data_IF_347066806492
#
_entry.id   IF_347066806492
#
_cell.length_a   1.000
_cell.length_b   1.000
_cell.length_c   1.000
_cell.angle_alpha   90.00
_cell.angle_beta   90.00
_cell.angle_gamma   90.00
#
_symmetry.space_group_name_H-M   'P 1'
#
loop_
_entity.id
_entity.type
_entity.pdbx_description
1 polymer ?
#
# COMPACT_ATOMS: atom_id res chain seq x y z
N UNK A 1 59.17 -58.49 -15.42
CA UNK A 1 57.45 -57.86 -16.17
C UNK A 1 56.98 -56.89 -15.24
N UNK A 2 57.31 -56.55 -13.94
CA UNK A 2 56.29 -55.86 -13.26
C UNK A 2 56.29 -54.02 -12.84
N UNK A 3 57.06 -53.48 -13.44
CA UNK A 3 57.32 -52.02 -13.54
C UNK A 3 56.28 -51.17 -14.03
N UNK A 4 56.00 -52.00 -15.64
CA UNK A 4 54.29 -51.02 -16.25
C UNK A 4 53.30 -51.56 -15.57
N UNK A 5 53.07 -52.01 -14.92
CA UNK A 5 51.39 -52.66 -14.13
C UNK A 5 51.30 -52.12 -13.03
N UNK A 6 52.40 -51.00 -12.25
CA UNK A 6 52.16 -50.58 -10.73
C UNK A 6 52.18 -49.16 -11.67
N UNK A 7 52.88 -48.61 -12.64
CA UNK A 7 52.79 -47.35 -12.96
C UNK A 7 51.21 -47.26 -13.79
N UNK A 8 50.76 -48.02 -14.19
CA UNK A 8 49.66 -48.30 -15.09
C UNK A 8 48.68 -48.07 -14.03
N UNK A 9 48.21 -48.85 -12.50
CA UNK A 9 47.70 -48.08 -11.16
C UNK A 9 47.58 -47.16 -10.56
N UNK A 10 49.30 -46.68 -10.87
CA UNK A 10 49.14 -45.02 -10.69
C UNK A 10 48.83 -44.03 -11.01
N UNK A 11 48.91 -43.84 -12.71
CA UNK A 11 48.18 -43.41 -13.62
C UNK A 11 46.71 -43.44 -13.42
N UNK A 12 45.83 -44.46 -13.34
CA UNK A 12 44.68 -44.70 -13.22
C UNK A 12 43.95 -43.92 -12.29
N UNK A 13 45.20 -44.23 -10.83
CA UNK A 13 44.18 -43.94 -9.98
C UNK A 13 44.13 -41.87 -9.73
N UNK A 14 45.34 -41.17 -10.31
CA UNK A 14 45.75 -39.90 -10.06
C UNK A 14 44.78 -39.27 -11.38
N UNK A 15 44.30 -40.09 -12.16
CA UNK A 15 43.40 -39.12 -13.75
C UNK A 15 41.85 -39.84 -12.95
N UNK A 16 41.33 -40.69 -12.02
CA UNK A 16 40.09 -40.93 -11.37
C UNK A 16 40.43 -39.71 -10.39
N UNK A 17 41.25 -39.70 -9.51
CA UNK A 17 41.45 -37.99 -8.01
C UNK A 17 40.88 -36.77 -9.09
N UNK A 18 41.95 -36.54 -10.35
CA UNK A 18 41.88 -35.83 -10.75
C UNK A 18 40.20 -35.68 -11.68
N UNK A 19 39.68 -36.07 -11.52
CA UNK A 19 38.27 -36.75 -12.46
C UNK A 19 36.97 -35.94 -11.23
N UNK A 20 37.71 -36.73 -10.24
CA UNK A 20 36.96 -36.61 -9.03
C UNK A 20 36.91 -35.34 -8.51
N UNK A 21 38.01 -34.13 -8.68
CA UNK A 21 38.07 -33.16 -8.34
C UNK A 21 37.25 -32.07 -9.01
N UNK A 22 37.15 -32.74 -10.28
CA UNK A 22 36.41 -31.67 -11.21
C UNK A 22 35.53 -31.80 -11.40
N UNK A 23 34.72 -32.86 -10.99
CA UNK A 23 33.43 -33.27 -10.65
C UNK A 23 32.67 -31.97 -9.12
N UNK A 24 33.93 -32.49 -8.21
CA UNK A 24 33.59 -31.75 -7.21
C UNK A 24 33.72 -30.27 -7.26
N UNK A 25 34.62 -29.47 -8.10
CA UNK A 25 34.66 -27.79 -8.61
C UNK A 25 33.18 -28.06 -9.68
N UNK A 26 32.74 -28.72 -10.55
CA UNK A 26 31.82 -28.25 -10.69
C UNK A 26 30.62 -28.08 -10.17
N UNK A 27 30.44 -28.93 -9.20
CA UNK A 27 29.03 -29.28 -8.09
C UNK A 27 29.02 -28.00 -7.72
N UNK A 28 30.04 -27.54 -6.78
CA UNK A 28 30.14 -26.48 -6.22
C UNK A 28 30.16 -25.03 -6.83
N UNK A 29 30.96 -25.04 -8.22
CA UNK A 29 29.91 -24.05 -8.80
C UNK A 29 28.83 -23.79 -9.20
N UNK A 30 28.00 -25.17 -9.58
CA UNK A 30 26.38 -25.29 -9.68
C UNK A 30 25.63 -24.38 -8.60
N UNK A 31 26.04 -25.00 -7.52
CA UNK A 31 25.71 -24.93 -6.12
C UNK A 31 25.21 -23.21 -5.92
N UNK A 32 26.67 -22.51 -5.55
CA UNK A 32 27.31 -20.94 -5.84
C UNK A 32 26.30 -20.24 -7.04
N UNK A 33 26.21 -20.63 -7.77
CA UNK A 33 25.47 -20.47 -9.28
C UNK A 33 23.99 -19.89 -8.74
N UNK A 34 23.44 -21.49 -8.16
CA UNK A 34 21.82 -21.21 -7.59
C UNK A 34 21.64 -20.88 -6.53
N UNK A 35 22.49 -20.26 -5.92
CA UNK A 35 22.38 -19.27 -4.25
C UNK A 35 21.67 -17.79 -5.01
N UNK A 36 22.64 -17.47 -6.07
CA UNK A 36 22.36 -15.92 -6.76
C UNK A 36 21.39 -16.36 -7.39
N UNK A 37 20.66 -17.10 -8.29
CA UNK A 37 19.34 -16.87 -8.99
C UNK A 37 18.59 -17.13 -8.37
N UNK A 38 18.45 -18.49 -7.20
CA UNK A 38 17.17 -18.17 -6.09
C UNK A 38 17.25 -16.65 -5.30
N UNK A 39 18.20 -15.99 -4.97
CA UNK A 39 18.04 -14.91 -4.17
C UNK A 39 17.76 -13.51 -5.25
N UNK A 40 17.97 -14.09 -6.54
CA UNK A 40 17.10 -12.96 -7.60
C UNK A 40 15.65 -13.56 -7.69
N UNK A 41 15.25 -14.50 -7.84
CA UNK A 41 13.64 -14.94 -7.99
C UNK A 41 13.42 -15.07 -6.68
N UNK A 42 13.49 -15.23 -5.45
CA UNK A 42 13.21 -15.12 -3.94
C UNK A 42 13.92 -14.23 -3.15
N UNK A 43 14.40 -13.27 -3.23
CA UNK A 43 14.73 -11.75 -3.09
C UNK A 43 14.60 -10.65 -4.04
N UNK A 44 14.32 -9.79 -2.94
CA UNK A 44 13.58 -8.51 -3.54
C UNK A 44 11.96 -8.47 -3.87
N UNK A 45 11.20 -8.66 -3.43
CA UNK A 45 9.92 -8.49 -3.64
C UNK A 45 9.56 -6.76 -3.81
N UNK A 46 10.01 -6.38 -5.23
CA UNK A 46 9.71 -4.79 -5.33
C UNK A 46 8.51 -4.29 -5.26
N UNK A 47 8.57 -3.38 -3.39
CA UNK A 47 7.58 -3.24 -3.30
C UNK A 47 7.24 -1.67 -4.06
N UNK A 48 6.60 -1.40 -5.00
CA UNK A 48 6.08 -0.19 -5.36
C UNK A 48 5.57 0.53 -4.03
N UNK A 49 5.77 2.10 -4.12
CA UNK A 49 5.10 2.71 -3.56
C UNK A 49 3.57 3.00 -3.93
N UNK A 50 2.68 2.71 -2.88
CA UNK A 50 1.23 3.22 -3.33
C UNK A 50 0.58 4.16 -2.21
N UNK A 51 -0.28 5.17 -3.23
CA UNK A 51 -1.08 6.09 -2.17
C UNK A 51 -2.05 5.61 -2.03
N UNK A 52 -2.25 6.23 -0.74
CA UNK A 52 -3.85 5.13 0.10
C UNK A 52 -4.69 6.76 0.32
N UNK A 53 -4.05 7.74 0.24
CA UNK A 53 -4.78 8.89 0.64
C UNK A 53 -4.07 10.09 -0.19
N UNK A 54 -4.31 11.21 -0.83
CA UNK A 54 -4.63 12.42 -1.18
C UNK A 54 -3.89 12.88 0.02
N UNK A 55 -3.23 14.48 0.49
CA UNK A 55 -3.23 15.18 1.93
C UNK A 55 -4.68 15.59 1.88
N UNK A 56 -5.35 15.62 2.98
CA UNK A 56 -6.84 16.09 3.24
C UNK A 56 -6.72 17.09 4.21
N UNK A 57 -7.38 18.23 3.66
CA UNK A 57 -7.73 19.75 4.82
C UNK A 57 -8.98 19.45 4.94
N UNK A 58 -9.36 19.88 6.07
CA UNK A 58 -10.52 20.21 6.14
C UNK A 58 -10.86 21.06 7.68
N UNK A 59 -12.65 21.17 7.63
CA UNK A 59 -12.76 22.30 8.91
C UNK A 59 -14.01 21.64 9.31
N UNK A 60 -14.53 21.79 10.36
CA UNK A 60 -14.97 21.15 11.42
C UNK A 60 -16.09 22.41 12.24
N UNK A 61 -17.43 22.06 11.85
CA UNK A 61 -18.53 22.91 12.35
C UNK A 61 -19.55 21.93 13.00
N UNK A 62 -20.53 22.62 14.14
CA UNK A 62 -21.51 22.85 14.25
C UNK A 62 -22.46 24.02 14.36
N UNK A 63 -23.89 23.40 13.27
CA UNK A 63 -24.36 24.53 13.25
C UNK A 63 -24.12 26.17 12.48
N UNK A 64 -22.42 25.85 11.69
CA UNK A 64 -21.55 27.05 11.35
C UNK A 64 -20.74 27.38 12.02
N UNK A 65 -20.78 26.98 13.48
CA UNK A 65 -19.83 27.49 14.29
C UNK A 65 -18.50 26.54 14.53
N UNK A 66 -17.10 27.17 14.40
CA UNK A 66 -15.97 26.16 14.40
C UNK A 66 -15.62 25.30 15.85
N UNK A 67 -15.55 23.91 15.74
CA UNK A 67 -15.07 23.20 16.63
C UNK A 67 -13.54 22.86 16.83
N UNK A 68 -13.63 23.22 18.30
CA UNK A 68 -12.11 23.24 18.24
C UNK A 68 -11.67 22.25 19.01
N UNK A 69 -10.02 21.60 19.27
CA UNK A 69 -9.85 20.24 19.97
C UNK A 69 -10.04 19.39 19.64
N UNK A 70 -11.00 18.68 19.03
CA UNK A 70 -11.53 17.38 18.58
C UNK A 70 -10.60 16.90 18.05
N UNK A 71 -10.72 15.34 18.17
CA UNK A 71 -9.59 14.53 17.49
C UNK A 71 -10.56 13.96 16.38
N UNK A 72 -10.18 14.00 15.40
CA UNK A 72 -10.64 13.87 13.74
C UNK A 72 -10.17 12.15 13.73
N UNK A 73 -10.41 11.52 13.50
CA UNK A 73 -10.03 9.91 12.11
C UNK A 73 -10.24 10.03 11.38
N UNK A 74 -8.98 9.48 10.45
CA UNK A 74 -8.91 8.91 9.44
C UNK A 74 -8.65 7.21 8.97
N UNK A 75 -9.35 6.66 8.98
CA UNK A 75 -9.31 5.14 8.50
C UNK A 75 -9.27 4.73 7.04
N UNK A 76 -7.75 4.57 6.65
CA UNK A 76 -7.70 3.65 4.96
C UNK A 76 -7.71 2.49 4.98
N UNK A 77 -8.28 1.19 4.33
CA UNK A 77 -8.70 0.31 4.61
C UNK A 77 -8.27 -0.55 3.33
N UNK A 78 -7.01 -1.10 2.88
CA UNK A 78 -6.50 -1.29 2.25
C UNK A 78 -5.48 -2.84 2.29
N UNK A 79 -6.95 -3.88 2.17
CA UNK A 79 -6.35 -5.28 3.15
C UNK A 79 -5.94 -5.41 4.16
N UNK A 80 -4.88 -4.27 4.83
CA UNK A 80 -4.51 -3.85 6.14
C UNK A 80 -5.69 -2.55 6.76
N UNK A 81 -5.75 -2.53 7.77
CA UNK A 81 -6.47 -0.94 8.26
C UNK A 81 -5.07 -0.39 8.41
N UNK A 82 -5.40 1.41 8.53
CA UNK A 82 -4.16 2.51 8.59
C UNK A 82 -5.00 3.42 8.97
N UNK A 83 -4.60 3.81 9.91
CA UNK A 83 -4.94 4.93 11.04
C UNK A 83 -4.41 6.38 11.45
N UNK A 84 -5.32 7.15 10.78
CA UNK A 84 -4.60 8.53 11.66
C UNK A 84 -5.17 9.38 12.21
N UNK A 85 -4.67 10.45 13.39
CA UNK A 85 -5.84 11.30 13.91
C UNK A 85 -5.28 12.44 14.05
N UNK A 86 -6.15 13.41 13.94
CA UNK A 86 -5.58 15.24 13.76
C UNK A 86 -6.20 15.87 15.01
N UNK A 87 -5.74 16.81 15.60
CA UNK A 87 -6.93 17.62 16.37
C UNK A 87 -7.46 18.97 15.85
N UNK A 88 -8.55 19.43 15.91
CA UNK A 88 -9.04 20.46 15.50
C UNK A 88 -7.88 21.92 15.97
N UNK A 89 -7.51 23.08 15.50
CA UNK A 89 -7.31 24.25 15.91
C UNK A 89 -8.51 24.98 16.45
N UNK A 90 -8.39 25.88 16.78
CA UNK A 90 -9.06 27.18 17.35
C UNK A 90 -10.13 27.76 16.01
N UNK A 91 -10.23 27.50 15.45
CA UNK A 91 -10.89 27.62 14.04
C UNK A 91 -11.59 26.40 13.39
N UNK A 92 -11.48 25.45 14.30
CA UNK A 92 -11.81 24.04 13.68
C UNK A 92 -11.44 23.08 12.62
N UNK A 93 -10.34 23.92 11.92
CA UNK A 93 -9.43 23.28 10.93
C UNK A 93 -8.83 21.50 11.53
N UNK A 94 -8.57 20.99 10.64
CA UNK A 94 -7.84 19.55 11.09
C UNK A 94 -6.97 19.44 9.64
N UNK A 95 -5.97 18.61 9.45
CA UNK A 95 -5.22 18.15 8.51
C UNK A 95 -4.81 16.78 8.34
N UNK A 96 -4.91 16.05 7.28
CA UNK A 96 -3.65 14.92 7.27
C UNK A 96 -3.29 14.98 6.13
N UNK A 97 -1.65 14.45 6.43
CA UNK A 97 -0.79 14.27 5.45
C UNK A 97 -0.84 13.00 4.42
N UNK A 98 -0.41 13.41 3.02
CA UNK A 98 -0.37 12.37 2.16
C UNK A 98 0.30 10.73 2.69
N UNK A 99 -0.88 9.52 2.21
CA UNK A 99 -0.49 8.39 3.39
C UNK A 99 0.02 7.73 2.15
N UNK A 100 0.92 7.31 2.21
CA UNK A 100 2.02 6.33 1.29
C UNK A 100 2.34 4.41 1.90
N UNK A 101 2.10 4.07 1.42
CA UNK A 101 2.46 2.29 1.98
C UNK A 101 3.45 1.83 0.19
N UNK A 102 4.39 0.46 1.15
CA UNK A 102 5.03 -0.07 0.43
C UNK A 102 4.47 -1.39 0.03
N UNK A 103 4.61 -1.83 -0.55
CA UNK A 103 3.10 -2.70 -1.28
C UNK A 103 4.15 -4.10 -2.52
N UNK A 104 3.61 -5.36 -1.90
CA UNK A 104 3.97 -6.01 -3.22
C UNK A 104 3.30 -6.41 -3.60
N UNK A 105 1.53 -5.92 -3.17
CA UNK A 105 0.80 -6.18 -4.05
C UNK A 105 0.70 -5.71 -5.53
N UNK A 106 0.49 -6.35 -6.50
CA UNK A 106 0.78 -5.90 -7.72
C UNK A 106 -0.43 -4.86 -8.17
N UNK A 107 0.35 -3.77 -8.73
CA UNK A 107 -0.48 -2.01 -9.26
C UNK A 107 -1.97 -2.26 -9.81
N UNK A 108 -2.18 -4.15 -10.11
CA UNK A 108 -3.11 -4.28 -11.00
C UNK A 108 -4.63 -3.50 -10.79
N UNK A 109 -5.14 -3.19 -11.56
CA UNK A 109 -6.71 -2.77 -11.19
C UNK A 109 -7.49 -3.83 -11.70
N UNK A 110 -7.16 -4.83 -11.23
CA UNK A 110 -7.63 -6.26 -11.13
C UNK A 110 -8.11 -6.95 -10.38
N UNK A 111 -7.10 -6.86 -8.43
CA UNK A 111 -7.28 -6.90 -7.41
C UNK A 111 -8.77 -6.21 -7.29
N UNK A 112 -9.86 -7.37 -6.35
CA UNK A 112 -11.03 -6.62 -6.39
C UNK A 112 -11.30 -5.82 -4.82
N UNK A 113 -9.60 -5.47 -4.38
CA UNK A 113 -9.42 -4.77 -2.80
C UNK A 113 -9.65 -2.97 -3.59
N UNK A 114 -10.65 -2.58 -3.32
CA UNK A 114 -11.07 -1.18 -3.51
C UNK A 114 -10.60 -0.33 -1.93
N UNK A 115 -10.01 0.40 -2.29
CA UNK A 115 -9.47 1.11 -1.13
C UNK A 115 -10.66 2.21 -0.28
N UNK A 116 -11.08 1.90 0.75
CA UNK A 116 -12.24 2.24 1.57
C UNK A 116 -11.36 3.20 2.70
N UNK A 117 -12.17 4.86 2.41
CA UNK A 117 -11.30 5.41 3.00
C UNK A 117 -12.17 6.50 4.21
N UNK A 118 -12.55 6.54 5.14
CA UNK A 118 -13.09 6.72 6.15
C UNK A 118 -13.11 7.94 7.04
N UNK A 119 -13.36 9.54 6.88
CA UNK A 119 -12.62 10.45 8.25
C UNK A 119 -14.35 10.60 8.89
N UNK A 120 -14.11 10.43 10.04
CA UNK A 120 -15.13 10.26 11.22
C UNK A 120 -14.45 11.13 12.48
N UNK A 121 -15.52 11.37 13.25
CA UNK A 121 -15.44 11.44 14.94
C UNK A 121 -15.79 10.53 15.93
N UNK A 122 -15.11 9.77 16.76
CA UNK A 122 -15.58 8.99 17.92
C UNK A 122 -16.93 9.68 18.39
N UNK A 123 -17.68 8.97 18.99
CA UNK A 123 -19.02 9.08 19.44
C UNK A 123 -19.35 8.14 20.80
N UNK A 124 -18.60 6.95 20.76
CA UNK A 124 -18.80 6.36 21.82
C UNK A 124 -19.61 5.08 21.11
N UNK A 125 -19.78 5.21 19.86
CA UNK A 125 -21.33 3.73 18.82
C UNK A 125 -19.27 3.17 17.89
N UNK A 126 -19.81 1.90 17.55
CA UNK A 126 -18.88 1.57 16.51
C UNK A 126 -18.90 2.31 15.12
N UNK A 127 -19.89 3.07 14.91
CA UNK A 127 -20.08 4.06 13.62
C UNK A 127 -19.38 5.08 13.36
N UNK A 128 -19.44 5.79 14.76
CA UNK A 128 -18.86 6.76 14.84
C UNK A 128 -19.78 7.73 14.25
N UNK A 129 -19.35 9.94 14.40
CA UNK A 129 -20.12 10.45 13.86
C UNK A 129 -19.50 10.32 12.25
N UNK A 130 -20.03 10.05 11.03
CA UNK A 130 -19.35 10.15 9.83
C UNK A 130 -19.00 11.62 9.11
N UNK A 131 -17.88 11.60 8.92
CA UNK A 131 -17.68 13.22 7.88
C UNK A 131 -17.56 12.86 6.23
N UNK A 132 -16.89 12.17 6.10
CA UNK A 132 -16.68 11.71 4.90
C UNK A 132 -15.72 9.89 4.84
N UNK A 133 -16.82 9.36 3.39
CA UNK A 133 -16.43 8.34 3.63
C UNK A 133 -16.90 7.47 1.69
N UNK A 134 -15.76 7.55 1.23
CA UNK A 134 -15.76 6.58 -0.44
C UNK A 134 -15.01 5.18 -0.33
N UNK A 135 -15.69 4.87 -1.15
CA UNK A 135 -14.84 3.50 -1.88
C UNK A 135 -14.03 3.98 -2.90
N UNK A 136 -12.99 3.91 -3.55
CA UNK A 136 -12.03 4.16 -4.56
C UNK A 136 -11.71 3.14 -5.34
N UNK A 137 -12.41 3.21 -6.33
CA UNK A 137 -12.60 2.32 -7.39
C UNK A 137 -11.20 2.19 -8.21
N UNK A 138 -10.72 3.63 -8.25
CA UNK A 138 -9.53 3.53 -9.48
C UNK A 138 -8.59 4.20 -8.97
N UNK A 139 -7.43 3.80 -8.93
CA UNK A 139 -6.34 3.69 -7.78
C UNK A 139 -5.11 4.16 -8.45
N UNK A 140 -5.21 4.90 -9.21
CA UNK A 140 -4.31 5.93 -9.86
C UNK A 140 -4.68 7.28 -9.24
N UNK A 141 -3.57 8.18 -9.30
CA UNK A 141 -4.02 9.45 -8.26
C UNK A 141 -4.79 10.09 -8.91
N UNK A 142 -6.16 10.52 -8.17
CA UNK A 142 -7.23 11.08 -9.04
C UNK A 142 -7.20 12.60 -8.71
N UNK A 143 -6.67 12.99 -9.56
CA UNK A 143 -7.07 14.49 -8.91
C UNK A 143 -9.07 15.29 -8.86
N UNK A 144 -9.81 14.40 -9.06
CA UNK A 144 -11.29 14.70 -8.59
C UNK A 144 -10.94 14.39 -7.11
N UNK A 145 -10.35 13.45 -6.80
CA UNK A 145 -10.56 13.49 -5.21
C UNK A 145 -9.40 14.13 -4.27
N UNK A 146 -8.40 14.14 -5.11
CA UNK A 146 -7.25 15.55 -4.52
C UNK A 146 -7.87 16.69 -4.40
N UNK A 147 -9.10 17.46 -5.24
CA UNK A 147 -9.63 18.52 -5.29
C UNK A 147 -10.60 18.73 -4.49
N UNK A 148 -11.23 17.61 -4.04
CA UNK A 148 -12.34 17.12 -3.02
C UNK A 148 -12.04 17.52 -1.50
N UNK A 149 -10.35 16.64 -1.23
CA UNK A 149 -9.94 16.29 0.21
C UNK A 149 -9.34 17.52 0.22
N UNK A 150 -9.12 18.42 -0.72
CA UNK A 150 -7.89 19.98 -0.43
C UNK A 150 -8.70 21.14 0.36
N UNK A 151 -10.08 21.22 0.59
CA UNK A 151 -11.18 21.94 1.44
C UNK A 151 -12.10 21.53 2.19
N UNK A 152 -12.50 20.50 3.07
CA UNK A 152 -13.63 19.82 3.38
C UNK A 152 -14.06 20.54 4.29
N UNK A 153 -15.51 20.97 4.27
CA UNK A 153 -15.74 22.13 5.23
C UNK A 153 -17.58 20.85 5.91
N UNK A 154 -17.16 20.12 7.20
CA UNK A 154 -18.14 19.56 7.54
C UNK A 154 -18.76 20.18 8.65
N UNK A 155 -20.22 19.54 8.58
CA UNK A 155 -20.93 20.31 9.74
C UNK A 155 -21.35 19.33 10.52
N UNK A 156 -21.08 19.26 11.58
CA UNK A 156 -21.72 17.93 12.18
C UNK A 156 -23.21 17.90 13.01
N UNK A 157 -24.20 19.09 12.90
CA UNK A 157 -25.19 19.06 12.62
C UNK A 157 -26.12 18.72 11.44
N UNK A 158 -25.29 18.96 10.16
CA UNK A 158 -26.03 18.15 9.60
C UNK A 158 -26.14 16.56 8.92
N UNK A 159 -26.99 15.56 8.75
CA UNK A 159 -27.19 14.52 8.77
C UNK A 159 -26.18 14.27 7.33
N UNK A 160 -25.06 13.29 7.09
CA UNK A 160 -24.29 12.94 6.12
C UNK A 160 -25.33 12.28 4.70
N UNK A 161 -25.14 12.26 3.25
CA UNK A 161 -25.69 11.94 2.65
C UNK A 161 -25.11 11.75 1.39
N UNK A 162 -25.31 10.86 0.49
CA UNK A 162 -24.35 10.17 -0.86
C UNK A 162 -24.55 11.03 -1.74
N UNK A 163 -23.61 11.49 -2.31
CA UNK A 163 -23.24 12.08 -3.76
C UNK A 163 -22.50 11.42 -4.59
N UNK A 164 -22.96 11.15 -5.97
CA UNK A 164 -22.71 10.76 -7.04
C UNK A 164 -21.51 11.75 -7.76
N UNK A 165 -20.37 12.12 -7.56
CA UNK A 165 -19.85 12.44 -8.39
C UNK A 165 -18.78 12.07 -9.50
N UNK A 166 -18.93 12.16 -10.61
CA UNK A 166 -18.20 12.15 -11.84
C UNK A 166 -16.55 12.52 -11.79
N UNK A 167 -16.18 11.41 -11.73
CA UNK A 167 -14.30 11.19 -12.36
C UNK A 167 -14.00 11.80 -13.30
N UNK A 168 -13.43 12.85 -13.28
CA UNK A 168 -12.79 13.61 -14.38
C UNK A 168 -11.87 12.61 -15.22
N UNK A 169 -10.97 11.87 -14.55
CA UNK A 169 -9.96 10.85 -15.05
C UNK A 169 -11.23 10.04 -16.20
N UNK A 170 -12.20 9.84 -15.43
CA UNK A 170 -12.97 8.49 -16.51
C UNK A 170 -14.18 8.85 -16.00
N UNK A 171 -14.97 9.61 -17.18
CA UNK A 171 -16.17 10.44 -17.11
C UNK A 171 -17.41 8.97 -17.22
N UNK A 172 -16.76 7.47 -17.14
CA UNK A 172 -17.78 6.58 -17.45
C UNK A 172 -17.93 5.99 -16.07
N UNK A 173 -17.62 6.48 -14.26
CA UNK A 173 -17.45 6.59 -13.61
C UNK A 173 -17.53 7.43 -12.57
N UNK A 174 -18.64 7.07 -11.42
CA UNK A 174 -18.38 7.89 -10.25
C UNK A 174 -18.17 7.11 -9.36
N UNK A 175 -17.72 8.36 -8.31
CA UNK A 175 -17.40 8.17 -6.71
C UNK A 175 -18.81 8.41 -6.49
N UNK A 176 -19.14 7.43 -5.43
CA UNK A 176 -20.14 7.23 -4.57
C UNK A 176 -20.34 7.90 -3.44
N UNK A 177 -19.64 8.89 -2.71
CA UNK A 177 -19.17 9.62 -1.77
C UNK A 177 -20.60 10.01 -0.92
N UNK A 178 -20.45 9.31 1.06
CA UNK A 178 -21.23 9.38 1.78
C UNK A 178 -20.29 10.09 3.04
N UNK A 179 -21.18 11.73 2.82
CA UNK A 179 -20.53 12.94 3.74
C UNK A 179 -21.37 14.01 4.07
N UNK A 180 -20.90 14.43 5.39
CA UNK A 180 -21.74 15.35 5.94
C UNK A 180 -20.67 16.60 5.50
N UNK A 181 -19.64 16.85 4.68
CA UNK A 181 -19.28 17.77 4.50
C UNK A 181 -20.02 18.60 2.57
N UNK A 182 -19.61 19.70 2.43
CA UNK A 182 -20.21 20.74 1.35
C UNK A 182 -19.11 20.35 0.44
N UNK A 183 -19.89 19.89 -0.81
CA UNK A 183 -19.46 19.43 -1.81
C UNK A 183 -19.55 20.31 -3.19
#
# INVERSE_FOLDING_TARGET
MYCEASLRRLCILLTRLKVSLLVIASITIVFFTSTQALADMFGFFNKQEFVLSAPVKGQLLDDGQPIANTKVIRSLTYGDEYVDEAITDANGYFSFAEKTIKTAKPSSMFDNESLIQHIYLENGTPEGIVLWAVRVILHEQSETLERLLADLVCDVSEQPKTYDIPIKEDTSHTFAIYTSCKL
#
